data_IF_289132743659
#
_entry.id   IF_289132743659
#
_cell.length_a   1.000
_cell.length_b   1.000
_cell.length_c   1.000
_cell.angle_alpha   90.00
_cell.angle_beta   90.00
_cell.angle_gamma   90.00
#
_symmetry.space_group_name_H-M   'P 1'
#
loop_
_entity.id
_entity.type
_entity.pdbx_description
1 polymer ?
#
# COMPACT_ATOMS: atom_id res chain seq x y z
N UNK A 1 10.52 -21.57 36.32
CA UNK A 1 11.42 -21.75 35.14
C UNK A 1 10.50 -21.09 33.61
N UNK A 2 11.18 -20.58 33.10
CA UNK A 2 10.31 -19.87 31.57
C UNK A 2 10.89 -21.31 30.93
N UNK A 3 9.19 -21.51 30.11
CA UNK A 3 9.57 -22.35 29.55
C UNK A 3 10.57 -22.27 27.97
N UNK A 4 11.39 -23.27 27.62
CA UNK A 4 12.30 -23.03 26.36
C UNK A 4 11.50 -23.30 25.22
N UNK A 5 10.78 -22.01 24.49
CA UNK A 5 10.43 -21.63 22.96
C UNK A 5 10.84 -23.00 22.07
N UNK A 6 10.22 -23.90 21.88
CA UNK A 6 10.93 -24.73 20.56
C UNK A 6 10.43 -24.83 19.10
N UNK A 7 11.74 -24.81 18.65
CA UNK A 7 11.85 -24.66 16.65
C UNK A 7 10.56 -24.97 16.20
N UNK A 8 9.38 -26.02 16.72
CA UNK A 8 7.89 -25.90 16.58
C UNK A 8 7.47 -24.47 16.42
N UNK A 9 6.99 -24.38 17.97
CA UNK A 9 6.63 -22.94 18.55
C UNK A 9 7.26 -21.60 17.71
N UNK A 10 8.66 -21.70 16.68
CA UNK A 10 8.77 -20.65 16.18
C UNK A 10 8.58 -20.84 14.97
N UNK A 11 8.39 -22.01 14.46
CA UNK A 11 8.19 -22.10 12.83
C UNK A 11 6.53 -22.10 12.81
N UNK A 12 5.79 -22.09 13.80
CA UNK A 12 4.40 -22.27 13.76
C UNK A 12 3.80 -20.92 13.45
N UNK A 13 4.63 -20.14 14.40
CA UNK A 13 4.29 -18.16 14.39
C UNK A 13 4.95 -17.81 13.42
N UNK A 14 5.96 -18.37 12.40
CA UNK A 14 6.59 -18.20 11.16
C UNK A 14 5.43 -17.97 10.39
N UNK A 15 5.01 -19.48 9.94
CA UNK A 15 3.91 -19.94 8.95
C UNK A 15 2.89 -18.78 9.06
N UNK A 16 2.07 -18.86 10.68
CA UNK A 16 1.14 -17.89 10.49
C UNK A 16 1.53 -16.53 10.34
N UNK A 17 2.52 -16.01 10.11
CA UNK A 17 2.38 -14.39 9.52
C UNK A 17 2.94 -14.88 7.88
N UNK A 18 3.45 -15.47 7.85
CA UNK A 18 3.52 -16.21 6.14
C UNK A 18 2.39 -15.83 5.69
N UNK A 19 1.47 -17.04 5.66
CA UNK A 19 0.07 -17.25 5.82
C UNK A 19 -0.81 -15.79 5.77
N UNK A 20 -0.80 -15.03 6.98
CA UNK A 20 -1.24 -13.20 7.09
C UNK A 20 -1.13 -12.20 5.73
N UNK A 21 0.34 -12.34 5.25
CA UNK A 21 1.20 -11.81 4.25
C UNK A 21 0.65 -12.02 3.14
N UNK A 22 0.39 -13.37 3.08
CA UNK A 22 0.38 -13.68 1.36
C UNK A 22 -1.41 -13.09 1.28
N UNK A 23 -2.04 -13.44 2.58
CA UNK A 23 -3.14 -12.64 2.49
C UNK A 23 -3.87 -11.66 2.03
N UNK A 24 -2.69 -11.00 2.40
CA UNK A 24 -2.79 -9.45 2.35
C UNK A 24 -2.40 -9.24 0.84
N UNK A 25 -1.09 -9.54 0.54
CA UNK A 25 -0.53 -9.13 -0.99
C UNK A 25 -1.93 -10.05 -2.16
N UNK A 26 -2.77 -10.58 -1.68
CA UNK A 26 -3.42 -11.29 -2.39
C UNK A 26 -4.34 -10.42 -2.46
N UNK A 27 -4.92 -9.67 -1.64
CA UNK A 27 -6.48 -8.71 -1.87
C UNK A 27 -5.41 -7.32 -1.97
N UNK A 28 -4.31 -7.31 -2.06
CA UNK A 28 -3.46 -5.69 -2.48
C UNK A 28 -3.39 -6.37 -4.47
N UNK A 29 -3.52 -7.08 -4.86
CA UNK A 29 -3.27 -7.83 -5.83
C UNK A 29 -4.85 -7.58 -7.15
N UNK A 30 -5.64 -7.80 -6.25
CA UNK A 30 -7.00 -7.22 -6.58
C UNK A 30 -7.19 -6.26 -6.65
N UNK A 31 -6.63 -5.30 -6.36
CA UNK A 31 -7.30 -3.53 -6.08
C UNK A 31 -6.67 -2.96 -7.12
N UNK A 32 -6.19 -3.56 -8.41
CA UNK A 32 -5.16 -2.51 -9.36
C UNK A 32 -4.62 -1.22 -9.22
N UNK A 33 -3.24 -1.42 -9.13
CA UNK A 33 -2.56 -0.41 -8.84
C UNK A 33 -1.74 0.50 -10.31
N UNK A 34 -2.20 -0.68 -11.41
CA UNK A 34 -1.92 0.28 -12.43
C UNK A 34 -0.95 1.48 -12.83
N UNK A 35 -1.78 2.54 -12.57
CA UNK A 35 -1.57 4.23 -12.51
C UNK A 35 -1.23 4.36 -11.37
N UNK A 36 -1.60 3.83 -10.19
CA UNK A 36 -0.82 4.63 -8.64
C UNK A 36 0.40 4.75 -8.89
N UNK A 37 1.48 5.05 -8.39
CA UNK A 37 3.06 5.27 -8.38
C UNK A 37 3.24 4.90 -6.70
N UNK A 38 4.83 3.83 -6.63
CA UNK A 38 5.07 3.66 -5.62
C UNK A 38 4.68 4.98 -4.78
N UNK A 39 4.72 4.71 -3.17
CA UNK A 39 4.50 6.16 -2.34
C UNK A 39 5.61 6.60 -2.20
N UNK A 40 6.83 6.31 -2.12
CA UNK A 40 8.43 7.61 -2.44
C UNK A 40 8.39 8.28 -3.94
N UNK A 41 7.92 8.11 -5.17
CA UNK A 41 6.95 8.97 -6.08
C UNK A 41 5.67 9.85 -6.30
N UNK A 42 5.04 9.66 -4.82
CA UNK A 42 3.95 10.31 -4.55
C UNK A 42 4.18 11.85 -3.93
N UNK A 43 4.34 12.61 -4.65
CA UNK A 43 4.60 14.06 -4.48
C UNK A 43 3.50 15.08 -4.37
N UNK A 44 2.72 15.21 -3.32
CA UNK A 44 1.34 16.03 -3.03
C UNK A 44 1.52 17.00 -4.00
N UNK A 45 0.88 17.06 -5.57
CA UNK A 45 0.79 18.02 -6.44
C UNK A 45 -0.13 19.13 -5.12
N UNK A 46 0.70 19.92 -4.88
CA UNK A 46 0.11 21.37 -4.31
C UNK A 46 -1.03 21.99 -5.77
N UNK A 47 -2.25 21.78 -4.92
CA UNK A 47 -3.24 22.25 -5.89
C UNK A 47 -3.27 23.26 -6.67
N UNK A 48 -2.29 23.95 -7.25
CA UNK A 48 -2.07 24.68 -7.80
C UNK A 48 -2.71 25.29 -9.15
N UNK A 49 -3.80 25.78 -8.79
CA UNK A 49 -4.79 26.50 -9.91
C UNK A 49 -4.86 26.18 -11.50
N UNK A 50 -4.93 24.70 -10.83
CA UNK A 50 -5.37 24.10 -12.99
C UNK A 50 -6.66 24.13 -12.89
N UNK A 51 -7.55 24.48 -12.41
CA UNK A 51 -8.97 25.01 -11.91
C UNK A 51 -9.45 25.97 -12.79
N UNK A 52 -8.59 27.09 -12.85
CA UNK A 52 -8.66 28.34 -12.92
C UNK A 52 -8.83 28.75 -14.46
N UNK A 53 -7.67 28.14 -15.16
CA UNK A 53 -6.98 28.80 -16.68
C UNK A 53 -8.08 28.16 -17.58
N UNK A 54 -8.89 27.30 -17.23
CA UNK A 54 -10.14 26.47 -18.22
C UNK A 54 -11.34 27.47 -18.01
N UNK A 55 -11.57 28.19 -16.42
CA UNK A 55 -12.27 28.89 -16.74
C UNK A 55 -12.64 29.99 -17.16
N UNK A 56 -10.76 30.88 -17.29
CA UNK A 56 -10.61 32.06 -18.26
C UNK A 56 -10.35 31.47 -20.02
N UNK A 57 -10.00 30.38 -19.83
CA UNK A 57 -10.07 30.09 -21.87
C UNK A 57 -11.37 29.83 -22.39
N UNK A 58 -12.36 29.28 -21.33
CA UNK A 58 -13.80 29.62 -21.92
C UNK A 58 -14.72 30.79 -21.57
N UNK A 59 -13.40 32.17 -21.04
CA UNK A 59 -14.44 33.23 -20.86
C UNK A 59 -13.66 33.78 -22.08
N UNK A 60 -13.11 33.17 -23.38
CA UNK A 60 -12.87 35.05 -24.56
C UNK A 60 -13.97 34.25 -25.62
#
# INVERSE_FOLDING_TARGET
MPVPITEEDRQAVVTATARHIHGVVSVLRELDFGDTPPAAAFHAVEASDTGREEVRRAAV
#
